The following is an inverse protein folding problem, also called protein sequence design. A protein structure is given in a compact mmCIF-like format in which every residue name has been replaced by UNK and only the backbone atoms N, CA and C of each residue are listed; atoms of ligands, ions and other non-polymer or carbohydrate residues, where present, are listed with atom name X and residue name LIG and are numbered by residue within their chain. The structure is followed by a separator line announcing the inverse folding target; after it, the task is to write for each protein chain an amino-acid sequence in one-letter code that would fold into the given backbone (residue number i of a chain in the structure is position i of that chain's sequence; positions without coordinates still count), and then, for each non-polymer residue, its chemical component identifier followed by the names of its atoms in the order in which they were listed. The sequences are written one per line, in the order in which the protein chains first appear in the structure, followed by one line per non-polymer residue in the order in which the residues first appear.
data_IF_258253528216
#
_entry.id   IF_258253528216
#
_cell.length_a   1.000
_cell.length_b   1.000
_cell.length_c   1.000
_cell.angle_alpha   90.00
_cell.angle_beta   90.00
_cell.angle_gamma   90.00
#
_symmetry.space_group_name_H-M   'P 1'
#
loop_
_entity.id
_entity.type
_entity.pdbx_description
1 polymer ?
#
# COMPACT_ATOMS: atom_id res chain seq x y z
N UNK A 1 -8.17 -25.96 6.50
CA UNK A 1 -8.09 -24.58 6.82
C UNK A 1 -6.71 -24.26 8.02
N UNK A 2 -5.69 -23.87 7.42
CA UNK A 2 -4.39 -23.59 8.08
C UNK A 2 -4.48 -22.41 9.56
N UNK A 3 -3.64 -22.61 10.58
CA UNK A 3 -4.15 -22.30 11.89
C UNK A 3 -3.35 -21.30 11.58
N UNK A 4 -3.62 -19.92 12.10
CA UNK A 4 -2.70 -18.75 12.43
C UNK A 4 -1.89 -19.17 13.63
N UNK A 5 -0.45 -19.33 13.29
CA UNK A 5 0.53 -19.93 14.19
C UNK A 5 2.25 -18.84 13.44
N UNK A 6 2.99 -18.54 14.50
CA UNK A 6 4.28 -18.16 14.44
C UNK A 6 4.72 -18.70 13.28
N UNK A 7 4.76 -20.34 12.90
CA UNK A 7 5.00 -21.00 11.79
C UNK A 7 4.37 -20.54 10.54
N UNK A 8 3.73 -19.79 10.76
CA UNK A 8 2.92 -19.48 9.34
C UNK A 8 2.77 -18.05 8.93
N UNK A 9 4.17 -17.66 9.75
CA UNK A 9 4.30 -16.19 9.18
C UNK A 9 5.02 -15.80 7.79
N UNK A 10 4.02 -14.62 6.82
CA UNK A 10 4.20 -14.68 5.88
C UNK A 10 5.96 -14.17 4.91
N UNK A 11 6.52 -14.89 4.32
CA UNK A 11 7.62 -13.83 3.64
C UNK A 11 7.58 -13.26 2.45
N UNK A 12 8.34 -12.14 2.71
CA UNK A 12 7.82 -10.64 2.06
C UNK A 12 8.43 -11.14 0.84
N UNK A 13 9.25 -12.06 0.55
CA UNK A 13 9.84 -12.25 -1.02
C UNK A 13 9.07 -13.03 -2.15
N UNK A 14 7.91 -13.02 -1.59
CA UNK A 14 6.59 -13.71 -2.58
C UNK A 14 5.16 -12.46 -2.60
N UNK A 15 6.30 -11.13 -2.81
CA UNK A 15 5.40 -10.10 -2.75
C UNK A 15 5.10 -9.67 -4.02
N UNK A 16 4.27 -9.02 -4.90
CA UNK A 16 4.03 -8.75 -6.43
C UNK A 16 3.17 -7.58 -5.94
N UNK A 17 3.52 -6.55 -7.21
CA UNK A 17 2.76 -5.37 -7.56
C UNK A 17 2.63 -5.32 -9.19
N UNK A 18 1.59 -4.89 -9.83
CA UNK A 18 1.15 -4.50 -10.57
C UNK A 18 0.79 -3.03 -11.05
N UNK A 19 1.25 -1.80 -11.63
CA UNK A 19 1.10 -0.77 -11.95
C UNK A 19 0.37 -0.40 -13.15
N UNK A 20 -0.36 -0.21 -13.92
CA UNK A 20 -1.52 0.22 -15.02
C UNK A 20 -1.95 -1.29 -15.80
N UNK A 21 -1.12 -2.63 -14.55
CA UNK A 21 -1.86 -4.04 -15.22
C UNK A 21 -0.49 -4.28 -15.70
N UNK A 22 0.87 -4.19 -15.80
CA UNK A 22 1.84 -4.53 -15.63
C UNK A 22 2.53 -5.23 -14.49
N UNK A 23 3.01 -6.22 -14.41
CA UNK A 23 4.00 -6.13 -12.70
C UNK A 23 5.25 -5.37 -13.45
N UNK A 24 5.75 -4.98 -11.99
CA UNK A 24 7.05 -4.59 -11.32
C UNK A 24 7.88 -5.37 -11.57
N UNK A 25 9.10 -5.58 -12.06
CA UNK A 25 10.12 -6.71 -11.79
C UNK A 25 10.79 -5.93 -10.65
N UNK A 26 11.41 -6.77 -9.72
CA UNK A 26 13.04 -6.78 -8.68
C UNK A 26 11.89 -5.60 -7.22
N UNK A 27 10.93 -5.73 -7.26
CA UNK A 27 10.17 -4.93 -5.70
C UNK A 27 10.92 -5.54 -4.96
N UNK A 28 11.81 -3.82 -4.30
CA UNK A 28 12.16 -4.10 -2.79
C UNK A 28 11.30 -4.11 -1.69
N UNK A 29 10.56 -3.28 -1.90
CA UNK A 29 9.49 -3.05 -0.75
C UNK A 29 8.44 -2.58 -1.51
N UNK A 30 7.05 -2.88 -0.52
CA UNK A 30 5.85 -2.04 -0.81
C UNK A 30 5.19 -1.71 0.68
N UNK A 31 4.61 -0.73 0.85
CA UNK A 31 4.25 -0.09 1.93
C UNK A 31 2.83 0.54 1.87
N UNK A 32 1.58 0.23 2.37
CA UNK A 32 0.51 0.73 2.59
C UNK A 32 0.06 0.60 3.59
N UNK A 33 -0.07 2.23 4.12
CA UNK A 33 -0.42 2.89 5.26
C UNK A 33 -1.68 3.38 5.72
N UNK A 34 -2.62 3.26 6.18
CA UNK A 34 -3.61 4.54 6.72
C UNK A 34 -3.09 5.39 8.46
N UNK A 35 -3.38 6.54 7.72
CA UNK A 35 -3.10 7.48 8.72
C UNK A 35 -4.68 7.93 9.23
N UNK A 36 -4.18 7.94 10.69
CA UNK A 36 -6.16 7.53 11.77
C UNK A 36 -5.38 8.94 12.51
N UNK A 37 -6.42 9.95 11.93
CA UNK A 37 -6.27 11.21 13.22
C UNK A 37 -7.32 11.09 14.00
N UNK A 38 -7.52 11.15 15.22
CA UNK A 38 -8.49 11.37 16.22
C UNK A 38 -8.21 12.85 16.69
N UNK A 39 -10.01 13.50 17.14
CA UNK A 39 -10.20 14.17 17.85
C UNK A 39 -10.50 13.87 19.66
N UNK A 40 -10.05 14.47 20.51
CA UNK A 40 -10.19 14.18 22.06
C UNK A 40 -11.04 14.96 22.69
N UNK A 41 -12.63 14.86 22.66
CA UNK A 41 -13.09 15.37 23.38
C UNK A 41 -13.32 15.10 24.86
N UNK A 42 -13.15 16.59 26.05
CA UNK A 42 -13.43 16.33 27.11
C UNK A 42 -15.05 16.45 28.13
N UNK A 43 -15.44 15.58 28.67
CA UNK A 43 -16.80 15.77 29.03
C UNK A 43 -16.93 17.15 29.89
N UNK A 44 -17.61 17.44 30.37
CA UNK A 44 -18.09 18.35 31.50
C UNK A 44 -18.97 18.15 32.80
N UNK A 45 -18.41 19.03 33.61
CA UNK A 45 -19.34 18.72 35.09
C UNK A 45 -19.21 17.22 35.34
N UNK A 46 -20.26 16.52 35.82
CA UNK A 46 -19.71 15.16 36.49
C UNK A 46 -18.60 14.27 35.76
N UNK A 47 -18.96 14.63 34.31
CA UNK A 47 -18.04 13.85 33.06
C UNK A 47 -16.22 14.12 32.82
N UNK A 48 -16.13 15.55 33.86
CA UNK A 48 -15.15 15.97 32.92
C UNK A 48 -13.69 15.42 32.84
N UNK A 49 -13.54 14.13 33.56
CA UNK A 49 -12.59 13.20 33.84
C UNK A 49 -12.80 12.31 32.46
N UNK A 50 -13.42 12.13 31.72
CA UNK A 50 -14.17 11.41 30.93
C UNK A 50 -13.17 11.97 29.53
N UNK A 51 -12.75 11.16 29.18
CA UNK A 51 -12.26 11.70 27.59
C UNK A 51 -12.89 10.65 26.29
N UNK A 52 -13.71 11.43 25.21
CA UNK A 52 -13.85 10.34 24.14
C UNK A 52 -13.30 10.59 23.20
N UNK A 53 -12.69 9.92 22.32
CA UNK A 53 -11.94 10.11 21.10
C UNK A 53 -12.51 9.63 19.94
N UNK A 54 -13.10 10.56 18.90
CA UNK A 54 -13.66 10.89 17.67
C UNK A 54 -12.82 10.57 16.49
N UNK A 55 -13.15 10.16 16.02
CA UNK A 55 -12.63 9.81 14.38
C UNK A 55 -12.76 11.76 13.64
N UNK A 56 -11.25 11.70 13.77
CA UNK A 56 -11.35 13.29 12.86
C UNK A 56 -10.87 13.17 11.35
N UNK A 57 -10.34 12.48 10.90
CA UNK A 57 -9.66 12.33 9.57
C UNK A 57 -9.15 10.97 9.08
N UNK A 58 -8.89 10.66 8.12
CA UNK A 58 -8.24 9.19 7.60
C UNK A 58 -7.62 9.73 6.13
N UNK A 59 -6.47 8.86 6.47
CA UNK A 59 -5.38 9.27 5.13
C UNK A 59 -4.74 7.61 4.46
N UNK A 60 -4.42 7.46 3.53
CA UNK A 60 -4.23 6.34 2.99
C UNK A 60 -3.29 6.54 2.13
N UNK A 61 -1.95 6.02 2.23
CA UNK A 61 -0.93 6.93 1.56
C UNK A 61 0.06 5.54 1.40
N UNK A 62 1.11 5.43 0.38
CA UNK A 62 2.12 4.03 0.26
C UNK A 62 2.76 4.64 -0.27
N UNK A 63 4.26 3.85 -0.36
CA UNK A 63 5.47 3.66 -1.22
C UNK A 63 5.69 2.55 -1.52
N UNK A 64 6.55 2.57 -2.82
CA UNK A 64 6.92 1.37 -3.74
C UNK A 64 8.64 1.78 -3.89
N UNK A 65 9.21 0.57 -3.47
CA UNK A 65 10.58 1.01 -3.84
C UNK A 65 11.22 -0.17 -4.90
N UNK A 66 11.60 0.46 -6.15
CA UNK A 66 12.06 -1.18 -7.11
C UNK A 66 13.35 -0.68 -7.40
N UNK A 67 13.84 -1.91 -8.23
CA UNK A 67 15.24 -1.64 -8.55
C UNK A 67 14.72 -1.15 -10.38
N UNK A 68 15.23 -0.38 -10.58
CA UNK A 68 15.11 0.17 -11.88
C UNK A 68 16.14 -0.37 -12.96
N UNK A 69 15.30 -0.91 -13.88
CA UNK A 69 15.60 -1.50 -14.98
C UNK A 69 15.30 -0.76 -16.56
N UNK A 70 14.33 0.07 -16.22
CA UNK A 70 14.05 1.35 -17.57
C UNK A 70 13.16 2.35 -16.92
N UNK A 71 13.14 3.68 -17.89
CA UNK A 71 12.79 4.44 -17.60
C UNK A 71 11.27 4.50 -18.77
N UNK A 72 10.83 3.80 -19.01
CA UNK A 72 9.86 3.79 -19.54
C UNK A 72 8.09 4.44 -19.19
N UNK A 73 7.89 3.95 -18.20
CA UNK A 73 6.76 3.92 -17.14
C UNK A 73 6.37 5.36 -16.95
N UNK A 74 8.19 5.98 -16.08
CA UNK A 74 8.20 7.16 -15.66
C UNK A 74 8.11 7.87 -16.60
N UNK A 75 8.49 7.97 -18.10
CA UNK A 75 8.75 8.88 -19.17
C UNK A 75 7.17 9.38 -19.73
N UNK A 76 6.19 8.46 -19.86
CA UNK A 76 4.73 8.06 -20.21
C UNK A 76 4.13 9.18 -19.10
N UNK A 77 4.21 9.07 -17.92
CA UNK A 77 4.04 9.70 -16.67
C UNK A 77 4.34 10.84 -16.64
N UNK A 78 5.07 11.22 -17.31
CA UNK A 78 6.26 12.61 -16.78
C UNK A 78 5.18 13.44 -18.23
N UNK A 79 5.02 12.78 -19.28
CA UNK A 79 4.08 13.40 -20.65
C UNK A 79 2.96 13.57 -20.44
N UNK A 80 2.39 13.24 -19.30
CA UNK A 80 0.79 13.64 -19.03
C UNK A 80 0.68 14.11 -18.77
N UNK A 81 1.79 14.37 -17.11
CA UNK A 81 1.42 15.29 -16.85
C UNK A 81 2.10 16.86 -17.12
N UNK A 82 2.98 16.36 -18.16
CA UNK A 82 3.36 18.22 -19.10
C UNK A 82 2.16 18.57 -20.06
N UNK A 83 1.04 17.55 -20.17
CA UNK A 83 -0.15 17.48 -21.11
C UNK A 83 -1.37 18.42 -19.93
N UNK A 84 -0.64 18.33 -18.86
CA UNK A 84 -1.89 18.88 -18.08
C UNK A 84 -3.14 17.54 -17.80
N UNK A 85 -2.55 16.01 -17.82
CA UNK A 85 -3.51 15.10 -17.43
C UNK A 85 -2.98 14.37 -15.82
N UNK A 86 -4.35 14.53 -15.38
CA UNK A 86 -3.91 14.13 -13.91
C UNK A 86 -5.15 12.68 -13.69
N UNK A 87 -4.21 11.57 -14.10
CA UNK A 87 -5.09 10.40 -13.96
C UNK A 87 -4.57 9.88 -12.99
N UNK A 88 -5.50 9.07 -12.08
CA UNK A 88 -4.97 8.06 -11.14
C UNK A 88 -4.56 6.95 -11.98
N UNK A 89 -3.31 5.93 -11.19
CA UNK A 89 -2.68 4.95 -11.23
C UNK A 89 -3.24 3.89 -10.97
N UNK A 90 -3.80 2.87 -11.60
CA UNK A 90 -4.44 1.47 -10.66
C UNK A 90 -3.42 0.82 -10.22
N UNK A 91 -3.20 0.40 -8.90
CA UNK A 91 -1.80 -0.10 -8.31
C UNK A 91 -2.58 -1.55 -7.61
N UNK A 92 -2.20 -2.67 -7.98
CA UNK A 92 -2.39 -3.89 -7.83
C UNK A 92 -1.09 -4.51 -6.66
N UNK A 93 -1.40 -4.97 -5.80
CA UNK A 93 -0.53 -5.95 -4.38
C UNK A 93 -0.90 -7.03 -4.28
N UNK A 94 -0.22 -7.95 -4.58
CA UNK A 94 -0.31 -9.02 -3.88
C UNK A 94 0.76 -9.64 -2.84
N UNK A 95 0.52 -10.93 -2.27
CA UNK A 95 1.38 -11.50 -1.23
C UNK A 95 0.70 -12.67 -0.88
N UNK A 96 1.18 -13.98 -1.57
CA UNK A 96 1.36 -15.27 -1.72
C UNK A 96 2.58 -16.28 -1.62
N UNK A 97 2.57 -16.37 -0.11
CA UNK A 97 3.62 -18.03 0.33
C UNK A 97 3.13 -19.19 -0.08
N UNK A 98 3.71 -19.69 -0.86
CA UNK A 98 3.41 -21.28 -1.21
C UNK A 98 4.03 -22.04 0.03
N UNK A 99 4.84 -21.85 0.84
CA UNK A 99 5.10 -22.53 2.08
C UNK A 99 4.17 -22.28 3.29
N UNK A 100 3.11 -21.60 3.07
CA UNK A 100 1.84 -20.76 4.47
C UNK A 100 0.56 -21.10 4.14
N UNK A 101 -0.24 -20.94 4.55
CA UNK A 101 -1.38 -20.88 4.52
C UNK A 101 -2.21 -21.69 3.74
N UNK A 102 -1.66 -22.84 2.81
CA UNK A 102 -2.30 -23.57 1.83
C UNK A 102 -1.89 -22.83 0.51
N UNK A 103 -1.07 -21.89 0.43
CA UNK A 103 -0.68 -21.05 -0.80
C UNK A 103 -1.52 -19.53 -1.05
N UNK A 104 -2.39 -19.18 -0.27
CA UNK A 104 -3.77 -18.41 -0.25
C UNK A 104 -3.26 -17.06 -0.45
N UNK A 105 -3.80 -16.40 -1.29
CA UNK A 105 -3.13 -15.27 -1.53
C UNK A 105 -3.60 -13.76 -0.87
N UNK A 106 -3.45 -12.81 -0.55
CA UNK A 106 -3.89 -11.52 -0.08
C UNK A 106 -3.54 -10.68 -1.20
N UNK A 107 -4.16 -10.43 -2.12
CA UNK A 107 -5.03 -9.61 -3.19
C UNK A 107 -5.70 -8.06 -2.52
N UNK A 108 -5.00 -7.10 -2.80
CA UNK A 108 -5.41 -5.49 -2.79
C UNK A 108 -5.74 -4.68 -3.86
N UNK A 109 -6.30 -3.82 -4.65
CA UNK A 109 -6.55 -3.54 -5.82
C UNK A 109 -6.97 -2.09 -5.25
N UNK A 110 -6.12 -0.72 -6.12
CA UNK A 110 -6.54 0.62 -5.42
C UNK A 110 -6.14 1.74 -6.72
N UNK A 111 -6.98 2.92 -6.87
CA UNK A 111 -6.00 3.88 -7.60
C UNK A 111 -5.47 4.87 -6.64
N UNK A 112 -4.34 5.27 -7.21
CA UNK A 112 -3.57 5.93 -6.66
C UNK A 112 -2.92 7.34 -7.07
N UNK A 113 -2.60 8.42 -6.55
CA UNK A 113 -1.97 9.72 -7.18
C UNK A 113 -0.98 9.63 -6.61
N UNK A 114 0.45 9.65 -7.45
CA UNK A 114 1.44 9.59 -7.24
C UNK A 114 1.72 10.80 -6.81
N UNK A 115 2.44 11.01 -5.31
CA UNK A 115 3.04 12.37 -4.78
C UNK A 115 4.44 12.47 -4.42
N UNK A 116 4.53 13.88 -4.06
CA UNK A 116 5.94 13.85 -3.80
C UNK A 116 7.15 14.23 -5.02
N UNK A 117 8.48 13.25 -4.70
CA UNK A 117 9.56 13.40 -5.76
C UNK A 117 9.30 11.92 -6.03
N UNK A 118 9.29 12.29 -7.73
CA UNK A 118 9.30 11.09 -8.64
C UNK A 118 11.00 11.34 -9.04
N UNK A 119 11.49 10.30 -8.57
CA UNK A 119 13.12 9.85 -9.54
C UNK A 119 12.72 10.06 -10.99
N UNK A 120 12.99 11.13 -11.77
CA UNK A 120 13.25 10.44 -13.48
C UNK A 120 14.90 10.13 -13.58
N UNK A 121 15.62 10.51 -13.26
CA UNK A 121 16.82 10.32 -13.78
C UNK A 121 17.88 10.41 -12.39
N UNK A 122 18.23 9.23 -11.74
CA UNK A 122 19.58 9.14 -10.74
C UNK A 122 20.39 7.78 -10.44
N UNK A 123 21.52 7.81 -10.39
CA UNK A 123 22.26 6.58 -9.99
C UNK A 123 23.50 7.69 -9.40
N UNK A 124 24.17 6.26 -8.73
CA UNK A 124 25.22 6.32 -7.51
C UNK A 124 26.54 5.12 -8.49
N UNK A 125 27.40 5.95 -7.95
CA UNK A 125 28.63 5.14 -8.68
C UNK A 125 28.87 3.89 -7.32
N UNK A 126 28.68 2.59 -8.72
CA UNK A 126 29.23 1.30 -7.68
C UNK A 126 28.06 0.72 -6.93
N UNK A 127 26.65 1.36 -7.07
CA UNK A 127 25.34 1.24 -6.97
C UNK A 127 24.32 0.92 -7.91
N UNK A 128 23.20 -0.07 -7.37
CA UNK A 128 22.43 -0.42 -8.60
C UNK A 128 21.48 0.83 -8.15
N UNK A 129 20.55 0.93 -9.24
CA UNK A 129 19.85 2.04 -9.30
C UNK A 129 18.64 1.70 -8.69
N UNK A 130 17.86 2.55 -7.89
CA UNK A 130 16.75 2.19 -7.04
C UNK A 130 15.50 2.98 -7.41
N UNK A 131 14.28 2.96 -7.76
CA UNK A 131 13.23 4.24 -7.73
C UNK A 131 12.37 3.75 -6.44
N UNK A 132 12.00 5.43 -5.84
CA UNK A 132 10.88 5.14 -4.91
C UNK A 132 9.75 6.12 -5.09
N UNK A 133 8.77 5.46 -5.32
CA UNK A 133 7.19 6.03 -5.86
C UNK A 133 6.48 6.11 -4.58
N UNK A 134 6.13 7.77 -4.20
CA UNK A 134 5.21 7.99 -3.24
C UNK A 134 3.92 8.01 -3.82
N UNK A 135 2.55 7.56 -2.93
CA UNK A 135 1.21 7.81 -3.16
C UNK A 135 0.07 7.94 -2.70
N UNK A 136 -0.78 8.55 -3.14
CA UNK A 136 -1.79 9.05 -1.72
C UNK A 136 -2.75 8.02 -2.46
N UNK A 137 -3.90 6.97 -1.74
CA UNK A 137 -5.11 6.47 -2.25
C UNK A 137 -6.06 7.10 -2.33
N UNK A 138 -6.71 7.22 -3.19
CA UNK A 138 -8.81 7.15 -2.96
C UNK A 138 -9.51 6.13 -2.21
N UNK A 139 -9.40 6.43 -0.92
CA UNK A 139 -10.34 5.42 -0.21
C UNK A 139 -11.61 4.35 -0.79
N UNK A 140 -12.58 5.46 -1.62
CA UNK A 140 -12.99 5.04 -2.05
C UNK A 140 -12.63 3.64 -3.27
N UNK A 141 -11.92 3.52 -3.42
CA UNK A 141 -10.88 2.62 -4.65
C UNK A 141 -10.38 1.55 -3.89
N UNK A 142 -10.01 1.29 -2.75
CA UNK A 142 -9.56 0.38 -2.35
C UNK A 142 -10.65 -1.16 -1.89
N UNK A 143 -9.87 -1.87 -2.41
CA UNK A 143 -10.81 -2.96 -2.58
C UNK A 143 -10.16 -4.43 -2.30
N UNK A 144 -10.29 -5.25 -1.26
CA UNK A 144 -9.60 -6.43 -1.19
C UNK A 144 -10.42 -7.55 -2.06
N UNK A 145 -9.58 -8.11 -3.05
CA UNK A 145 -9.90 -8.77 -4.09
C UNK A 145 -9.74 -10.18 -3.42
N UNK A 146 -8.60 -10.55 -2.32
CA UNK A 146 -8.73 -11.61 -2.21
C UNK A 146 -8.04 -11.80 -0.56
N UNK A 147 -8.66 -12.57 0.29
CA UNK A 147 -7.61 -12.60 1.74
C UNK A 147 -7.29 -13.82 1.90
N UNK A 148 -6.64 -13.86 3.02
CA UNK A 148 -5.97 -15.16 3.65
C UNK A 148 -7.34 -15.77 4.63
N UNK A 149 -7.74 -16.86 4.49
CA UNK A 149 -8.33 -17.49 5.69
C UNK A 149 -7.47 -18.21 6.44
N UNK A 150 -7.37 -17.97 7.46
CA UNK A 150 -6.91 -18.49 9.10
C UNK A 150 -7.82 -19.57 9.64
N UNK A 151 -9.33 -19.31 9.58
CA UNK A 151 -10.12 -19.64 10.55
C UNK A 151 -10.02 -19.10 11.96
N UNK A 152 -9.69 -17.65 11.78
CA UNK A 152 -9.77 -16.71 13.06
C UNK A 152 -11.06 -15.55 12.50
N UNK A 153 -11.88 -15.47 13.25
CA UNK A 153 -12.50 -14.29 13.50
C UNK A 153 -12.07 -12.72 13.03
N UNK A 154 -12.57 -12.22 12.32
CA UNK A 154 -12.17 -10.55 12.28
C UNK A 154 -12.36 -10.26 13.28
N UNK A 155 -11.42 -9.59 14.27
CA UNK A 155 -11.05 -8.81 15.35
C UNK A 155 -11.96 -7.48 15.08
N UNK A 156 -12.07 -7.16 14.55
CA UNK A 156 -12.94 -5.77 14.20
C UNK A 156 -14.21 -5.85 13.22
N UNK A 157 -14.56 -7.35 13.31
CA UNK A 157 -15.90 -7.03 12.83
C UNK A 157 -17.03 -7.10 14.34
N UNK A 158 -18.17 -6.40 13.49
CA UNK A 158 -19.22 -5.96 14.10
C UNK A 158 -20.73 -6.31 14.13
#
# INVERSE_FOLDING_TARGET
MAKADEKNTINGKYGRVWIGGYEMMMVESFELKRKIDREVQKGTGKRANKKVYRLKDTEISGKLKVKRIDNMGIREYNKQLDKGIDEPVVIEASLQDPNQYEGQVETVSFEAYIEGDLDILSWENEKYCDIEISFNVDPSTLDWDALIDTGRQDMFAK
#
